data_IF_790483198117
#
_entry.id   IF_790483198117
#
_cell.length_a   1.000
_cell.length_b   1.000
_cell.length_c   1.000
_cell.angle_alpha   90.00
_cell.angle_beta   90.00
_cell.angle_gamma   90.00
#
_symmetry.space_group_name_H-M   'P 1'
#
loop_
_entity.id
_entity.type
_entity.pdbx_description
1 polymer ?
#
# COMPACT_ATOMS: atom_id res chain seq x y z
N UNK A 1 4.86 -6.11 -1.07
CA UNK A 1 5.77 -6.22 0.08
C UNK A 1 6.27 -6.84 1.43
N UNK A 2 6.97 -7.59 1.62
CA UNK A 2 7.10 -8.49 2.36
C UNK A 2 6.92 -7.96 3.76
N UNK A 3 7.68 -6.94 3.95
CA UNK A 3 8.35 -5.89 5.12
C UNK A 3 6.47 -5.94 5.86
N UNK A 4 5.34 -5.25 4.98
CA UNK A 4 4.09 -5.71 5.70
C UNK A 4 3.66 -6.86 5.77
N UNK A 5 3.83 -8.04 5.28
CA UNK A 5 2.93 -9.03 5.27
C UNK A 5 3.50 -9.54 6.22
N UNK A 6 4.53 -9.38 7.10
CA UNK A 6 4.91 -10.13 8.08
C UNK A 6 4.17 -9.33 9.78
N UNK A 7 3.60 -8.02 9.32
CA UNK A 7 3.06 -7.51 10.30
C UNK A 7 1.24 -7.23 9.70
N UNK A 8 0.85 -7.96 8.81
CA UNK A 8 -0.72 -7.76 8.70
C UNK A 8 -1.51 -8.09 10.24
N UNK A 9 -1.16 -8.99 11.24
CA UNK A 9 -1.67 -9.26 12.17
C UNK A 9 -1.47 -8.18 13.61
N UNK A 10 -0.71 -7.41 13.54
CA UNK A 10 -0.63 -6.45 13.90
C UNK A 10 -1.76 -5.21 13.50
N UNK A 11 -1.67 -4.42 12.45
CA UNK A 11 -2.26 -4.09 12.04
C UNK A 11 -4.23 -4.86 12.07
N UNK A 12 -4.25 -5.27 11.92
CA UNK A 12 -5.22 -6.14 12.14
C UNK A 12 -5.87 -5.90 13.37
N UNK A 13 -4.97 -6.36 14.15
CA UNK A 13 -5.47 -5.73 16.36
C UNK A 13 -5.40 -4.51 15.95
N UNK A 14 -4.83 -3.81 15.46
CA UNK A 14 -5.42 -2.06 15.72
C UNK A 14 -6.47 -1.94 14.56
N UNK A 15 -7.69 -2.83 14.19
CA UNK A 15 -8.86 -2.35 13.57
C UNK A 15 -8.76 -1.87 12.04
N UNK A 16 -7.35 -2.56 11.40
CA UNK A 16 -6.85 -1.87 10.06
C UNK A 16 -6.34 -3.24 8.96
N UNK A 17 -6.88 -2.75 8.09
CA UNK A 17 -6.35 -3.81 7.06
C UNK A 17 -5.60 -3.26 6.27
N UNK A 18 -4.45 -3.97 5.64
CA UNK A 18 -3.09 -3.54 4.82
C UNK A 18 -3.43 -4.04 3.35
N UNK A 19 -3.24 -3.23 2.52
CA UNK A 19 -3.60 -3.04 1.18
C UNK A 19 -2.62 -2.86 0.39
N UNK A 20 -1.89 -3.62 -0.49
CA UNK A 20 -0.91 -3.29 -1.78
C UNK A 20 -1.50 -3.05 -2.57
N UNK A 21 -1.23 -1.92 -3.64
CA UNK A 21 -1.83 -1.66 -4.91
C UNK A 21 -0.45 -1.06 -6.14
N UNK A 22 -0.71 -1.15 -7.38
CA UNK A 22 0.07 -0.83 -8.68
C UNK A 22 -0.61 -1.02 -9.85
N UNK A 23 0.03 -0.13 -10.44
CA UNK A 23 -0.26 -0.27 -11.79
C UNK A 23 -0.10 -1.51 -12.92
N UNK A 24 0.40 -2.66 -11.89
CA UNK A 24 0.38 -3.49 -12.71
C UNK A 24 -0.48 -4.81 -12.84
N UNK A 25 -0.53 -5.85 -13.79
CA UNK A 25 -1.47 -6.61 -13.82
C UNK A 25 -1.96 -7.74 -12.67
N UNK A 26 -3.10 -8.53 -12.41
CA UNK A 26 -3.17 -9.19 -11.27
C UNK A 26 -2.11 -10.67 -11.02
N UNK A 27 -1.81 -10.94 -12.75
CA UNK A 27 -1.07 -11.82 -13.49
C UNK A 27 0.80 -11.74 -12.55
N UNK A 28 0.87 -10.64 -12.96
CA UNK A 28 2.14 -9.77 -12.25
C UNK A 28 2.33 -9.91 -11.07
N UNK A 29 0.75 -9.60 -10.03
CA UNK A 29 0.75 -10.05 -8.56
C UNK A 29 0.71 -11.21 -8.18
N UNK A 30 -0.24 -12.20 -8.68
CA UNK A 30 -0.11 -13.14 -8.45
C UNK A 30 2.10 -13.97 -8.52
N UNK A 31 2.48 -13.72 -9.89
CA UNK A 31 3.54 -13.97 -9.49
C UNK A 31 4.93 -13.54 -8.31
N UNK A 32 4.48 -12.21 -8.06
CA UNK A 32 5.27 -11.97 -7.37
C UNK A 32 5.16 -11.93 -6.28
N UNK A 33 3.82 -12.31 -5.69
CA UNK A 33 3.30 -12.63 -4.11
C UNK A 33 3.97 -14.12 -4.32
N UNK A 34 3.65 -15.53 -4.83
CA UNK A 34 4.52 -16.60 -5.07
C UNK A 34 6.15 -16.04 -4.78
N UNK A 35 6.05 -15.34 -5.66
CA UNK A 35 7.79 -15.67 -5.71
C UNK A 35 8.55 -14.84 -4.08
N UNK A 36 7.98 -13.82 -3.57
CA UNK A 36 7.83 -13.38 -2.47
C UNK A 36 7.26 -13.92 -1.12
N UNK A 37 6.57 -14.88 -1.36
CA UNK A 37 5.81 -15.55 -0.17
C UNK A 37 5.02 -14.43 0.85
N UNK A 38 4.39 -13.55 -0.29
CA UNK A 38 3.14 -12.90 0.57
C UNK A 38 1.97 -13.18 0.28
N UNK A 39 1.31 -13.12 1.52
CA UNK A 39 0.36 -14.19 1.56
C UNK A 39 -0.83 -13.49 2.39
N UNK A 40 -0.75 -12.36 3.48
CA UNK A 40 -1.25 -12.50 4.35
C UNK A 40 -2.57 -11.13 4.19
N UNK A 41 -1.93 -10.55 2.78
CA UNK A 41 -2.99 -9.26 2.39
C UNK A 41 -2.72 -8.84 1.10
N UNK A 42 -4.45 -8.57 0.52
CA UNK A 42 -3.93 -8.60 -0.90
C UNK A 42 -3.35 -7.41 -1.70
N UNK A 43 -3.36 -7.94 -2.97
CA UNK A 43 -2.01 -6.86 -3.89
C UNK A 43 -3.12 -6.62 -5.17
N UNK A 44 -3.94 -5.45 -5.24
CA UNK A 44 -4.65 -4.53 -5.68
C UNK A 44 -4.20 -3.84 -7.48
N UNK A 45 -4.50 -4.67 -8.27
CA UNK A 45 -4.60 -4.10 -9.82
C UNK A 45 -5.33 -2.77 -9.81
N UNK A 46 -4.05 -1.67 -10.69
CA UNK A 46 -4.42 -0.01 -11.01
C UNK A 46 -4.17 -0.15 -12.06
N UNK A 47 -4.36 -1.47 -13.12
CA UNK A 47 -4.46 -1.49 -14.94
C UNK A 47 -4.99 -0.46 -15.57
N UNK A 48 -5.68 0.21 -15.01
CA UNK A 48 -6.85 1.62 -15.70
C UNK A 48 -5.75 3.13 -15.32
N UNK A 49 -4.79 2.95 -14.32
CA UNK A 49 -4.32 3.66 -13.39
C UNK A 49 -4.89 4.84 -12.79
N UNK A 50 -6.57 4.79 -12.24
CA UNK A 50 -7.77 5.49 -12.24
C UNK A 50 -7.23 5.81 -10.70
N UNK A 51 -7.01 4.35 -9.94
CA UNK A 51 -6.77 4.89 -8.37
C UNK A 51 -5.17 6.07 -8.29
N UNK A 52 -4.38 5.91 -8.73
CA UNK A 52 -3.28 6.29 -8.83
C UNK A 52 -3.33 7.82 -9.43
N UNK A 53 -4.28 8.16 -10.22
CA UNK A 53 -4.38 9.56 -10.63
C UNK A 53 -5.14 10.22 -9.40
N UNK A 54 -6.31 9.51 -9.15
CA UNK A 54 -7.50 10.11 -8.21
C UNK A 54 -6.83 10.59 -6.75
N UNK A 55 -5.45 9.72 -6.42
CA UNK A 55 -4.53 9.66 -5.23
C UNK A 55 -3.40 10.43 -5.63
N UNK A 56 -3.56 11.17 -6.76
CA UNK A 56 -2.09 12.13 -7.23
C UNK A 56 -1.21 11.63 -7.29
N UNK A 57 -0.82 10.16 -7.37
CA UNK A 57 0.26 9.79 -6.98
C UNK A 57 0.92 8.87 -8.83
N UNK A 58 -0.03 9.31 -9.35
CA UNK A 58 0.31 8.76 -10.93
C UNK A 58 1.63 9.49 -11.39
N UNK A 59 2.83 8.70 -12.22
CA UNK A 59 3.81 9.36 -12.40
C UNK A 59 3.97 8.72 -13.91
N UNK A 60 4.05 9.85 -14.93
CA UNK A 60 3.75 9.51 -16.50
C UNK A 60 4.76 9.15 -17.09
N UNK A 61 5.98 9.74 -16.90
CA UNK A 61 7.41 9.19 -17.34
C UNK A 61 7.37 7.77 -16.76
N UNK A 62 6.76 7.05 -15.99
CA UNK A 62 7.63 5.35 -15.43
C UNK A 62 5.93 5.10 -15.79
N UNK A 63 5.03 5.18 -16.30
CA UNK A 63 3.69 4.88 -16.52
C UNK A 63 2.99 3.96 -15.42
N UNK A 64 3.56 4.42 -14.07
CA UNK A 64 3.54 3.97 -12.60
C UNK A 64 3.03 5.16 -11.59
N UNK A 65 2.92 4.32 -10.68
CA UNK A 65 2.40 4.94 -8.94
C UNK A 65 3.74 5.28 -8.74
N UNK A 66 3.82 6.46 -8.26
CA UNK A 66 5.42 6.92 -7.24
C UNK A 66 4.82 6.37 -6.19
N UNK A 67 5.84 5.84 -5.15
CA UNK A 67 5.36 5.11 -3.79
C UNK A 67 5.14 6.21 -2.83
N UNK A 68 3.58 5.42 -2.14
CA UNK A 68 2.96 6.41 -0.96
C UNK A 68 2.64 5.68 -0.53
N UNK A 69 1.82 5.92 1.26
CA UNK A 69 0.84 5.15 1.84
C UNK A 69 0.10 5.93 2.22
N UNK A 70 -0.87 5.53 2.45
CA UNK A 70 -2.33 6.20 3.20
C UNK A 70 -2.78 5.60 4.38
N UNK A 71 -3.40 6.41 5.18
CA UNK A 71 -4.12 5.77 5.81
C UNK A 71 -5.54 6.25 5.56
N UNK A 72 -6.38 5.21 5.33
CA UNK A 72 -8.10 5.66 4.66
C UNK A 72 -8.58 5.03 6.08
N UNK A 73 -9.50 6.21 6.38
CA UNK A 73 -10.16 6.20 7.94
C UNK A 73 -11.66 5.91 7.04
N UNK A 74 -12.30 4.70 8.45
CA UNK A 74 -13.54 3.81 8.09
C UNK A 74 -14.52 4.93 7.20
N UNK A 75 -14.47 5.95 7.50
CA UNK A 75 -15.69 7.20 6.57
C UNK A 75 -15.54 7.20 5.17
N UNK A 76 -14.04 7.06 4.61
CA UNK A 76 -13.37 6.99 3.47
C UNK A 76 -12.67 8.10 3.44
N UNK A 77 -12.49 8.94 4.35
CA UNK A 77 -10.94 10.07 4.62
C UNK A 77 -9.99 9.85 4.45
N UNK A 78 -9.05 10.79 3.74
CA UNK A 78 -7.56 10.15 4.20
C UNK A 78 -7.26 10.90 5.90
N UNK A 79 -6.36 10.28 6.48
CA UNK A 79 -5.86 10.60 7.59
C UNK A 79 -4.94 10.29 7.68
N UNK A 80 -4.14 10.17 6.39
CA UNK A 80 -2.22 10.38 6.74
C UNK A 80 -1.90 10.45 4.84
N UNK A 81 -0.93 10.54 4.94
CA UNK A 81 0.05 10.86 3.72
C UNK A 81 1.07 10.98 3.85
N UNK A 82 1.71 9.30 3.43
CA UNK A 82 3.42 9.91 3.09
C UNK A 82 3.81 9.58 1.80
N UNK A 83 4.75 10.36 1.15
CA UNK A 83 5.39 10.06 -0.25
C UNK A 83 6.79 9.68 -0.06
N UNK A 84 7.76 9.14 -0.50
CA UNK A 84 8.50 8.23 -0.64
C UNK A 84 9.20 8.87 -1.73
N UNK A 85 10.73 9.38 -1.54
CA UNK A 85 12.14 9.58 -2.50
C UNK A 85 12.40 8.12 -3.20
N UNK A 86 13.19 8.73 -4.44
CA UNK A 86 13.76 7.61 -4.70
C UNK A 86 14.87 7.01 -3.92
N UNK A 87 14.42 5.65 -3.95
CA UNK A 87 14.96 4.45 -2.56
C UNK A 87 14.55 4.29 -1.55
N UNK A 88 13.30 5.30 -1.35
CA UNK A 88 13.16 4.95 -0.06
C UNK A 88 12.25 4.26 0.22
N UNK A 89 11.93 3.56 1.46
CA UNK A 89 10.51 2.44 1.30
C UNK A 89 9.79 2.58 2.59
N UNK A 90 8.77 2.41 2.51
CA UNK A 90 7.56 2.30 3.48
C UNK A 90 7.98 1.53 4.80
N UNK A 91 8.54 2.03 6.16
CA UNK A 91 8.47 1.26 7.16
C UNK A 91 7.02 0.97 8.03
N UNK A 92 6.88 -0.38 8.17
CA UNK A 92 5.41 -1.10 8.78
C UNK A 92 5.69 -0.61 9.86
N UNK A 93 6.63 -0.48 10.99
CA UNK A 93 5.95 -0.05 12.05
C UNK A 93 6.30 1.29 12.32
N UNK A 94 6.68 2.43 11.75
CA UNK A 94 6.29 3.62 11.37
C UNK A 94 4.58 4.07 11.18
N UNK A 95 4.44 3.24 10.04
CA UNK A 95 2.69 3.43 9.58
C UNK A 95 2.12 2.87 10.80
N UNK A 96 2.42 1.53 11.49
CA UNK A 96 1.30 0.65 12.53
C UNK A 96 1.53 1.93 13.43
N UNK A 97 2.50 2.77 14.04
CA UNK A 97 2.28 3.51 14.70
C UNK A 97 1.64 5.22 14.92
N UNK A 98 1.33 5.08 13.26
CA UNK A 98 0.34 6.15 12.70
C UNK A 98 -1.10 5.69 13.41
N UNK A 99 -1.27 4.48 12.37
CA UNK A 99 -2.57 3.66 12.77
C UNK A 99 -3.09 3.86 14.37
N UNK A 100 -2.19 3.58 14.83
CA UNK A 100 -2.57 3.59 16.84
C UNK A 100 -2.51 5.08 17.27
N UNK A 101 -2.34 6.16 16.61
CA UNK A 101 -2.47 7.19 17.01
C UNK A 101 -3.91 7.89 16.87
N UNK A 102 -4.73 7.36 15.36
CA UNK A 102 -5.78 7.10 14.73
C UNK A 102 -6.95 6.81 15.90
N UNK A 103 -6.67 5.67 16.34
CA UNK A 103 -7.79 4.86 17.36
C UNK A 103 -7.60 5.67 18.84
#
# INVERSE_FOLDING_TARGET
MPAFDKRVSDFEAANTQVLGISTDSPFSHQNWAEKYDIKNYPLLSDVHRTAAKDYGVYWPEWNANQRATFIVGAQGTIRFVERYGKGELPEPDKILAEVKKLG
#
